data_IF_106102915806
#
_entry.id   IF_106102915806
#
_cell.length_a   1.000
_cell.length_b   1.000
_cell.length_c   1.000
_cell.angle_alpha   90.00
_cell.angle_beta   90.00
_cell.angle_gamma   90.00
#
_symmetry.space_group_name_H-M   'P 1'
#
loop_
_entity.id
_entity.type
_entity.pdbx_description
1 polymer ?
#
# COMPACT_ATOMS: atom_id res chain seq x y z
N UNK A 1 8.86 -15.28 -15.94
CA UNK A 1 7.83 -14.52 -16.45
C UNK A 1 6.30 -15.33 -16.26
N UNK A 2 5.58 -14.52 -15.19
CA UNK A 2 3.91 -14.18 -14.92
C UNK A 2 3.45 -14.88 -16.53
N UNK A 3 2.59 -15.98 -16.62
CA UNK A 3 1.78 -16.01 -17.83
C UNK A 3 0.64 -15.55 -17.82
N UNK A 4 -0.34 -15.63 -18.72
CA UNK A 4 -1.81 -15.15 -18.93
C UNK A 4 -2.16 -16.63 -18.03
N UNK A 5 -2.08 -17.31 -18.12
CA UNK A 5 -2.14 -18.65 -17.33
C UNK A 5 -1.92 -18.28 -15.48
N UNK A 6 -0.92 -18.16 -15.11
CA UNK A 6 -0.22 -17.32 -13.77
C UNK A 6 -1.47 -16.54 -13.51
N UNK A 7 -1.42 -15.37 -14.70
CA UNK A 7 -2.63 -14.15 -13.62
C UNK A 7 -3.86 -14.75 -13.87
N UNK A 8 -4.54 -15.90 -14.49
CA UNK A 8 -6.01 -16.34 -14.58
C UNK A 8 -5.64 -17.48 -12.74
N UNK A 9 -4.70 -17.77 -12.60
CA UNK A 9 -4.68 -18.85 -10.65
C UNK A 9 -4.54 -17.71 -9.84
N UNK A 10 -3.46 -16.53 -10.07
CA UNK A 10 -3.69 -15.25 -8.69
C UNK A 10 -4.86 -14.51 -9.21
N UNK A 11 -6.05 -14.75 -9.93
CA UNK A 11 -7.13 -14.17 -9.44
C UNK A 11 -8.04 -14.63 -8.83
N UNK A 12 -7.61 -15.79 -9.52
CA UNK A 12 -8.72 -17.13 -8.89
C UNK A 12 -8.66 -17.19 -7.73
N UNK A 13 -6.78 -17.09 -6.75
CA UNK A 13 -6.94 -17.22 -5.86
C UNK A 13 -7.57 -15.52 -5.27
N UNK A 14 -7.60 -14.43 -5.60
CA UNK A 14 -8.16 -13.50 -5.22
C UNK A 14 -9.85 -13.28 -5.08
N UNK A 15 -10.60 -13.78 -5.72
CA UNK A 15 -11.74 -14.19 -5.57
C UNK A 15 -11.95 -15.66 -4.81
N UNK A 16 -10.98 -16.35 -4.32
CA UNK A 16 -11.44 -16.96 -3.46
C UNK A 16 -11.83 -18.43 -3.97
N UNK A 17 -11.71 -18.48 -4.90
CA UNK A 17 -12.47 -19.77 -6.16
C UNK A 17 -11.55 -20.63 -6.30
N UNK A 18 -10.08 -20.45 -5.54
CA UNK A 18 -9.12 -21.63 -5.32
C UNK A 18 -8.60 -21.85 -3.77
N UNK A 19 -8.31 -22.44 -3.33
CA UNK A 19 -7.32 -22.80 -1.95
C UNK A 19 -5.77 -22.45 -2.35
N UNK A 20 -5.04 -22.20 -1.45
CA UNK A 20 -3.63 -21.64 -1.58
C UNK A 20 -3.04 -23.06 -1.95
N UNK A 21 -2.85 -24.28 -1.33
CA UNK A 21 -2.79 -25.73 -1.84
C UNK A 21 -3.58 -26.08 -3.47
N UNK A 22 -4.23 -25.36 -3.66
CA UNK A 22 -4.47 -25.45 -5.56
C UNK A 22 -3.60 -24.60 -6.47
N UNK A 23 -3.36 -23.21 -5.93
CA UNK A 23 -2.54 -22.07 -6.10
C UNK A 23 -1.36 -22.69 -6.42
N UNK A 24 -0.55 -23.28 -5.42
CA UNK A 24 0.52 -24.02 -5.49
C UNK A 24 1.15 -25.39 -6.80
N UNK A 25 -0.02 -25.68 -6.60
CA UNK A 25 -0.22 -26.95 -7.49
C UNK A 25 -0.19 -26.11 -9.27
N UNK A 26 -1.26 -24.93 -9.55
CA UNK A 26 -1.42 -24.80 -10.68
C UNK A 26 -0.59 -22.97 -11.10
N UNK A 27 -0.01 -23.09 -10.16
CA UNK A 27 1.03 -21.67 -10.56
C UNK A 27 1.96 -22.34 -11.23
N UNK A 28 2.84 -21.79 -12.48
CA UNK A 28 3.90 -22.10 -13.48
C UNK A 28 5.23 -21.98 -12.25
N UNK A 29 5.76 -21.49 -11.27
CA UNK A 29 6.63 -21.15 -10.67
C UNK A 29 6.46 -22.04 -9.33
N UNK A 30 7.44 -22.89 -9.03
CA UNK A 30 7.19 -23.85 -8.10
C UNK A 30 8.40 -22.82 -6.79
N UNK A 31 7.24 -22.13 -6.08
CA UNK A 31 7.71 -20.93 -4.25
C UNK A 31 8.13 -22.13 -3.76
N UNK A 32 7.44 -23.06 -3.83
CA UNK A 32 8.17 -24.12 -2.22
C UNK A 32 9.86 -24.25 -2.72
N UNK A 33 10.47 -24.81 -3.86
CA UNK A 33 11.71 -25.45 -4.21
C UNK A 33 12.25 -23.78 -4.87
N UNK A 34 11.59 -22.79 -4.77
CA UNK A 34 12.52 -21.61 -5.72
C UNK A 34 11.48 -20.48 -4.49
N UNK A 35 12.05 -19.80 -3.41
CA UNK A 35 11.27 -19.38 -2.61
C UNK A 35 11.95 -17.87 -3.23
N UNK A 36 13.16 -17.62 -3.88
CA UNK A 36 13.32 -15.96 -3.85
C UNK A 36 13.00 -15.91 -5.57
N UNK A 37 12.36 -16.88 -6.31
CA UNK A 37 11.71 -16.25 -7.59
C UNK A 37 11.32 -15.01 -7.58
N UNK A 38 9.98 -14.51 -6.89
CA UNK A 38 9.13 -13.39 -6.39
C UNK A 38 10.33 -12.40 -6.06
N UNK A 39 11.27 -12.07 -5.59
CA UNK A 39 11.94 -11.21 -5.42
C UNK A 39 12.93 -10.61 -6.17
N UNK A 40 13.46 -11.75 -7.76
CA UNK A 40 13.83 -11.68 -8.36
C UNK A 40 12.93 -10.81 -9.78
N UNK A 41 11.69 -11.04 -9.49
CA UNK A 41 10.55 -10.81 -10.51
C UNK A 41 10.41 -9.39 -10.04
N UNK A 42 10.33 -9.48 -8.78
CA UNK A 42 9.79 -8.23 -8.49
C UNK A 42 11.01 -6.75 -8.46
N UNK A 43 12.28 -7.20 -8.56
CA UNK A 43 13.16 -6.36 -8.92
C UNK A 43 13.45 -5.80 -10.74
N UNK A 44 12.74 -6.78 -11.05
CA UNK A 44 12.92 -6.84 -12.58
C UNK A 44 11.89 -5.95 -12.74
N UNK A 45 10.52 -6.24 -12.21
CA UNK A 45 9.40 -5.66 -12.85
C UNK A 45 9.94 -3.71 -12.58
N UNK A 46 10.71 -3.88 -11.10
CA UNK A 46 10.66 -2.39 -11.15
C UNK A 46 11.74 -2.02 -12.00
N UNK A 47 12.67 -2.52 -12.20
CA UNK A 47 13.76 -1.72 -13.26
C UNK A 47 13.12 -1.48 -14.75
N UNK A 48 12.05 -2.52 -14.78
CA UNK A 48 11.47 -2.39 -16.51
C UNK A 48 10.37 -1.95 -16.42
N UNK A 49 9.99 -1.08 -15.13
CA UNK A 49 8.68 -0.31 -15.12
C UNK A 49 7.40 -1.53 -15.68
N UNK A 50 7.23 -2.31 -15.32
CA UNK A 50 6.50 -3.18 -15.59
C UNK A 50 5.18 -3.39 -14.49
N UNK A 51 4.57 -2.50 -14.46
CA UNK A 51 3.10 -2.17 -13.55
C UNK A 51 2.21 -3.69 -13.12
N UNK A 52 2.10 -4.41 -14.48
CA UNK A 52 1.60 -5.96 -14.27
C UNK A 52 2.38 -7.31 -13.50
N UNK A 53 3.38 -6.87 -14.03
CA UNK A 53 4.20 -8.39 -13.26
C UNK A 53 4.25 -7.56 -11.21
N UNK A 54 4.64 -6.23 -11.37
CA UNK A 54 4.66 -5.80 -10.22
C UNK A 54 3.64 -6.14 -9.23
N UNK A 55 2.76 -5.59 -9.78
CA UNK A 55 0.99 -5.46 -8.69
C UNK A 55 1.14 -7.18 -8.76
N UNK A 56 1.17 -7.95 -9.82
CA UNK A 56 0.96 -9.21 -9.87
C UNK A 56 1.57 -10.16 -8.23
N UNK A 57 2.86 -9.76 -8.47
CA UNK A 57 4.12 -9.92 -7.38
C UNK A 57 3.53 -9.88 -6.06
N UNK A 58 3.10 -8.41 -5.65
CA UNK A 58 2.87 -7.90 -4.71
C UNK A 58 1.78 -8.38 -4.28
N UNK A 59 0.96 -8.94 -5.40
CA UNK A 59 -0.79 -9.86 -4.72
C UNK A 59 -0.12 -10.90 -4.03
N UNK A 60 0.52 -11.82 -4.95
CA UNK A 60 0.71 -12.81 -4.18
C UNK A 60 1.76 -13.27 -3.32
N UNK A 61 2.52 -12.12 -3.20
CA UNK A 61 3.48 -11.64 -1.86
C UNK A 61 2.35 -11.59 -0.59
N UNK A 62 1.41 -10.44 -0.65
CA UNK A 62 0.60 -10.26 0.34
C UNK A 62 -0.51 -11.53 0.52
N UNK A 63 -0.73 -12.36 0.00
CA UNK A 63 -1.27 -13.64 0.47
C UNK A 63 -0.75 -14.71 0.96
N UNK A 64 0.49 -14.81 0.23
CA UNK A 64 1.56 -16.08 0.70
C UNK A 64 2.28 -15.42 2.05
N UNK A 65 2.67 -14.01 2.52
CA UNK A 65 3.39 -13.58 3.41
C UNK A 65 2.94 -14.16 4.72
N UNK A 66 2.02 -13.85 4.83
CA UNK A 66 0.94 -13.72 6.68
C UNK A 66 1.22 -15.96 6.95
N UNK A 67 0.78 -16.28 5.80
CA UNK A 67 1.03 -17.53 6.11
C UNK A 67 2.37 -18.15 6.56
N UNK A 68 2.94 -17.45 5.13
CA UNK A 68 4.60 -18.61 5.20
C UNK A 68 5.43 -18.10 6.42
N UNK A 69 5.87 -16.17 6.50
CA UNK A 69 6.45 -15.76 7.33
C UNK A 69 6.00 -14.71 8.59
N UNK A 70 4.50 -14.97 8.52
CA UNK A 70 4.04 -13.66 9.14
C UNK A 70 3.43 -12.39 9.46
N UNK A 71 3.56 -11.52 10.28
CA UNK A 71 3.40 -10.12 10.11
C UNK A 71 4.39 -10.05 9.45
N UNK A 72 4.23 -8.70 8.43
CA UNK A 72 5.52 -8.02 7.93
C UNK A 72 6.55 -7.04 8.70
N UNK A 73 7.85 -6.84 8.18
CA UNK A 73 8.73 -6.56 9.32
C UNK A 73 9.57 -4.98 8.42
N UNK A 74 10.35 -4.20 9.66
CA UNK A 74 11.09 -3.35 8.58
C UNK A 74 11.80 -3.51 7.55
N UNK A 75 12.81 -4.66 8.46
CA UNK A 75 13.87 -4.86 6.98
C UNK A 75 13.40 -5.93 6.14
N UNK A 76 12.25 -6.33 6.03
CA UNK A 76 11.99 -6.98 4.85
C UNK A 76 12.43 -6.83 3.49
N UNK A 77 13.06 -7.48 2.74
CA UNK A 77 13.55 -6.87 1.61
C UNK A 77 12.50 -5.95 0.25
N UNK A 78 11.50 -6.13 0.87
CA UNK A 78 10.26 -5.16 -0.37
C UNK A 78 10.30 -3.71 0.12
N UNK A 79 10.41 -3.79 1.75
CA UNK A 79 10.40 -2.42 2.20
C UNK A 79 10.81 -1.27 2.01
N UNK A 80 12.01 -1.13 1.91
CA UNK A 80 12.39 -0.22 1.62
C UNK A 80 12.24 -0.14 0.07
N UNK A 81 12.19 -1.04 -0.67
CA UNK A 81 11.71 -0.75 -2.29
C UNK A 81 9.84 0.12 -2.34
N UNK A 82 9.24 -0.74 -1.03
CA UNK A 82 8.07 -0.07 -1.23
C UNK A 82 8.15 1.51 -1.19
N UNK A 83 9.10 1.88 -0.37
CA UNK A 83 8.98 3.53 0.62
C UNK A 83 9.66 4.46 -0.79
N UNK A 84 10.24 3.84 -2.01
CA UNK A 84 11.07 4.62 -3.11
C UNK A 84 9.78 4.51 -4.28
N UNK A 85 9.34 3.26 -4.27
CA UNK A 85 7.96 3.17 -5.15
C UNK A 85 6.57 4.80 -5.02
N UNK A 86 6.25 4.44 -3.51
CA UNK A 86 5.47 5.91 -2.80
C UNK A 86 5.96 6.71 -3.82
N UNK A 87 7.10 7.32 -4.12
CA UNK A 87 6.94 8.62 -4.62
C UNK A 87 7.24 8.67 -6.74
N UNK A 88 6.44 7.45 -6.93
CA UNK A 88 6.56 6.77 -8.49
C UNK A 88 5.36 6.60 -9.08
N UNK A 89 5.45 7.34 -10.12
CA UNK A 89 4.03 7.41 -10.79
C UNK A 89 3.32 6.54 -12.12
N UNK A 90 4.45 5.22 -12.17
CA UNK A 90 4.69 4.48 -13.18
C UNK A 90 3.68 3.70 -12.58
N UNK A 91 3.24 3.28 -11.88
CA UNK A 91 2.31 2.26 -11.51
C UNK A 91 1.02 2.73 -10.45
N UNK A 92 -0.11 2.05 -10.24
CA UNK A 92 -1.22 2.29 -9.21
C UNK A 92 -1.27 2.03 -8.17
N UNK A 93 -0.45 1.37 -7.86
CA UNK A 93 -0.32 0.31 -6.62
C UNK A 93 0.04 1.08 -4.75
N UNK A 94 -0.79 2.42 -5.10
CA UNK A 94 -0.10 3.55 -3.95
C UNK A 94 -0.97 2.74 -2.47
N UNK A 95 -2.23 2.55 -2.88
CA UNK A 95 -2.93 2.17 -1.43
C UNK A 95 -2.74 1.06 -0.91
N UNK A 96 -2.35 0.03 -1.80
CA UNK A 96 -1.79 -1.60 -0.99
C UNK A 96 -0.35 -1.26 -0.65
N UNK A 97 0.57 -0.28 -1.50
CA UNK A 97 1.69 -0.37 -1.09
C UNK A 97 1.85 0.56 0.66
N UNK A 98 1.39 1.20 0.64
CA UNK A 98 0.61 2.11 2.17
C UNK A 98 0.06 0.89 2.97
N UNK A 99 -1.06 0.56 2.43
CA UNK A 99 -1.18 -0.51 3.74
C UNK A 99 -0.12 -1.55 4.03
N UNK A 100 0.60 -1.91 3.46
CA UNK A 100 2.09 -2.42 3.99
C UNK A 100 2.80 -1.76 4.80
N UNK A 101 3.22 -0.52 4.19
CA UNK A 101 3.76 0.59 5.75
C UNK A 101 2.76 0.14 6.70
N UNK A 102 1.81 0.53 6.47
CA UNK A 102 0.82 0.77 7.85
C UNK A 102 0.72 -0.09 8.51
N UNK A 103 0.91 -1.62 7.71
CA UNK A 103 1.02 -2.53 8.77
C UNK A 103 2.27 -3.06 9.56
N UNK A 104 3.74 -2.33 8.44
CA UNK A 104 4.74 -2.57 8.90
C UNK A 104 5.21 -2.18 10.44
N UNK A 105 4.47 -0.63 10.87
CA UNK A 105 4.34 -0.02 11.67
C UNK A 105 6.04 0.41 12.29
N UNK A 106 6.62 1.06 11.12
CA UNK A 106 7.70 1.92 11.18
C UNK A 106 8.10 3.48 11.21
N UNK A 107 7.25 3.19 12.27
CA UNK A 107 6.25 5.12 12.33
C UNK A 107 7.59 6.14 12.36
N UNK A 108 8.79 5.90 13.04
CA UNK A 108 9.96 6.86 12.83
C UNK A 108 10.57 7.12 11.27
N UNK A 109 10.67 5.86 10.28
CA UNK A 109 11.31 6.22 8.91
C UNK A 109 9.62 6.61 7.95
N UNK A 110 8.82 6.47 8.73
CA UNK A 110 7.42 6.01 7.56
C UNK A 110 6.82 7.60 7.73
N UNK A 111 6.67 8.61 8.65
CA UNK A 111 5.99 9.52 9.35
C UNK A 111 6.11 10.75 8.19
N UNK A 112 7.79 10.75 7.06
CA UNK A 112 7.50 11.88 6.78
C UNK A 112 6.74 11.29 5.12
N UNK A 113 6.90 10.47 4.57
CA UNK A 113 6.23 9.60 3.55
C UNK A 113 4.62 9.55 3.66
N UNK A 114 4.33 9.55 5.00
CA UNK A 114 2.92 9.66 5.53
C UNK A 114 2.20 10.78 4.86
N UNK A 115 3.19 12.28 5.29
CA UNK A 115 3.32 13.50 5.16
C UNK A 115 3.69 13.83 3.72
N UNK A 116 4.09 13.57 2.95
CA UNK A 116 4.46 13.85 1.65
C UNK A 116 2.92 13.29 0.86
N UNK A 117 2.75 11.98 1.19
CA UNK A 117 0.98 11.17 0.90
C UNK A 117 -0.33 12.02 0.75
N UNK A 118 0.04 12.58 2.01
CA UNK A 118 -1.56 13.43 2.35
C UNK A 118 -1.74 14.59 1.58
N UNK A 119 -0.41 15.04 0.67
CA UNK A 119 -0.42 16.69 0.33
C UNK A 119 0.01 16.45 -1.37
N UNK A 120 -0.14 14.91 -1.68
CA UNK A 120 -0.30 14.68 -3.31
C UNK A 120 -1.67 13.97 -3.67
N UNK A 121 -2.12 14.79 -4.97
CA UNK A 121 -2.60 13.61 -5.67
C UNK A 121 -2.32 13.35 -6.30
N UNK A 122 -2.50 11.77 -6.45
CA UNK A 122 -1.34 10.91 -7.99
C UNK A 122 -2.03 11.45 -9.41
N UNK A 123 -1.12 11.58 -10.94
CA UNK A 123 -1.63 11.91 -11.82
C UNK A 123 -2.47 11.18 -12.65
N UNK A 124 -2.53 9.65 -12.10
CA UNK A 124 -3.95 9.12 -12.43
C UNK A 124 -5.13 9.12 -12.20
N UNK A 125 -5.11 9.66 -10.96
CA UNK A 125 -6.25 9.90 -10.30
C UNK A 125 -6.86 11.88 -10.24
N UNK A 126 -6.05 12.74 -11.18
CA UNK A 126 -6.93 14.08 -11.12
C UNK A 126 -8.04 14.61 -11.40
N UNK A 127 -9.00 13.96 -11.70
CA UNK A 127 -10.36 14.64 -11.37
C UNK A 127 -11.11 14.21 -10.56
N UNK A 128 -12.07 15.15 -10.39
CA UNK A 128 -12.85 15.67 -8.98
C UNK A 128 -13.23 14.20 -8.61
N UNK A 129 -13.99 12.79 -9.39
CA UNK A 129 -14.49 11.67 -9.35
C UNK A 129 -13.03 10.95 -9.06
N UNK A 130 -12.50 11.32 -9.71
CA UNK A 130 -11.10 9.76 -9.00
C UNK A 130 -10.79 10.52 -7.64
N UNK A 131 -10.88 11.07 -7.52
CA UNK A 131 -9.92 12.02 -6.66
C UNK A 131 -10.83 11.58 -5.09
N UNK A 132 -12.03 11.57 -5.16
CA UNK A 132 -13.34 11.07 -3.96
C UNK A 132 -13.16 10.03 -4.00
N UNK A 133 -12.88 9.01 -5.05
CA UNK A 133 -13.22 7.46 -5.25
C UNK A 133 -11.86 6.70 -4.53
N UNK A 134 -10.60 7.48 -5.34
CA UNK A 134 -9.37 6.38 -4.67
C UNK A 134 -8.21 7.41 -3.61
N UNK A 135 -8.17 8.75 -4.29
CA UNK A 135 -7.52 9.67 -2.94
C UNK A 135 -7.83 9.67 -1.68
N UNK A 136 -9.41 10.22 -1.54
CA UNK A 136 -9.79 10.23 -0.16
C UNK A 136 -9.47 9.07 0.85
N UNK A 137 -9.85 7.97 0.07
CA UNK A 137 -9.53 6.90 1.33
C UNK A 137 -7.87 6.99 1.36
N UNK A 138 -6.92 7.24 0.57
CA UNK A 138 -5.27 7.06 0.71
C UNK A 138 -5.26 8.15 1.99
N UNK A 139 -5.73 9.37 1.77
CA UNK A 139 -5.88 10.67 2.10
C UNK A 139 -6.13 10.03 4.10
N UNK A 140 -7.53 9.49 4.36
CA UNK A 140 -7.80 9.24 4.75
C UNK A 140 -6.92 8.06 6.31
N UNK A 141 -6.38 7.42 5.54
CA UNK A 141 -5.26 6.09 6.05
C UNK A 141 -4.15 6.51 6.39
N UNK A 142 -3.96 7.71 6.11
CA UNK A 142 -2.23 8.90 5.88
C UNK A 142 -2.89 9.51 7.49
N UNK A 143 -3.99 10.03 7.09
CA UNK A 143 -4.63 10.62 8.77
C UNK A 143 -4.84 9.95 10.24
N UNK A 144 -5.07 9.13 9.99
CA UNK A 144 -5.21 8.42 11.39
C UNK A 144 -3.81 7.65 11.75
N UNK A 145 -2.92 7.25 10.41
CA UNK A 145 -1.97 7.54 10.64
C UNK A 145 -1.20 7.71 11.48
N UNK A 146 -1.03 9.18 11.01
CA UNK A 146 -0.06 10.53 11.38
C UNK A 146 -0.71 10.81 13.13
N UNK A 147 -2.07 10.55 13.21
CA UNK A 147 -2.69 11.30 14.55
C UNK A 147 -2.43 10.32 15.61
N UNK A 148 -2.29 8.62 14.73
CA UNK A 148 -1.31 7.84 15.96
C UNK A 148 0.16 8.16 16.40
N UNK A 149 0.79 8.36 15.03
CA UNK A 149 2.30 8.75 15.51
C UNK A 149 2.29 10.02 16.49
N UNK A 150 1.51 11.02 16.58
CA UNK A 150 1.49 11.89 17.41
C UNK A 150 2.39 12.81 17.39
N UNK A 151 3.52 13.16 16.87
CA UNK A 151 4.53 14.26 16.72
C UNK A 151 3.90 15.38 16.71
N UNK A 152 4.28 16.86 16.65
CA UNK A 152 4.26 17.57 16.61
C UNK A 152 4.03 18.11 14.85
N UNK A 153 4.59 17.23 14.32
CA UNK A 153 4.65 17.91 13.07
C UNK A 153 3.69 16.95 12.31
N UNK A 154 3.54 15.80 13.07
CA UNK A 154 2.00 14.41 11.72
C UNK A 154 0.82 15.33 12.95
N UNK A 155 0.53 15.80 13.99
CA UNK A 155 -0.22 16.67 13.96
C UNK A 155 -0.56 17.96 13.41
N UNK A 156 0.27 18.71 13.22
CA UNK A 156 0.67 20.30 12.37
C UNK A 156 -0.43 19.06 11.23
N UNK A 157 0.58 18.48 10.25
CA UNK A 157 -0.24 18.28 8.99
C UNK A 157 -1.43 17.63 8.76
N UNK A 158 -2.32 16.95 9.77
CA UNK A 158 -3.47 16.48 10.09
C UNK A 158 -4.47 17.55 10.28
N UNK A 159 -3.90 18.72 10.92
CA UNK A 159 -4.92 19.67 11.32
C UNK A 159 -5.17 21.23 10.36
N UNK A 160 -4.24 21.01 9.42
CA UNK A 160 -4.13 21.53 8.20
C UNK A 160 -5.06 21.30 7.38
N UNK A 161 -5.34 20.16 7.28
CA UNK A 161 -7.30 19.56 6.61
C UNK A 161 -8.45 20.20 7.04
N UNK A 162 -8.51 20.86 8.35
CA UNK A 162 -9.93 21.17 8.55
C UNK A 162 -10.55 21.69 7.75
N UNK A 163 -10.20 22.27 6.60
CA UNK A 163 -10.86 22.93 5.56
C UNK A 163 -10.71 22.37 4.39
N UNK A 164 -10.73 21.28 4.31
CA UNK A 164 -10.41 20.53 3.41
C UNK A 164 -11.89 20.56 2.27
N UNK A 165 -11.29 20.77 1.23
CA UNK A 165 -13.07 20.43 -0.21
C UNK A 165 -13.75 19.32 0.32
N UNK A 166 -13.31 18.36 0.55
CA UNK A 166 -13.58 16.54 0.96
C UNK A 166 -14.54 16.68 2.44
N UNK A 167 -15.67 16.51 2.10
CA UNK A 167 -16.68 16.41 3.55
C UNK A 167 -15.97 15.38 4.16
N UNK A 168 -15.65 14.17 3.64
CA UNK A 168 -15.13 12.59 4.43
C UNK A 168 -13.83 13.36 5.21
N UNK A 169 -12.97 13.83 4.43
CA UNK A 169 -11.26 14.49 4.90
C UNK A 169 -11.66 15.18 6.03
N UNK A 170 -12.53 16.04 6.24
CA UNK A 170 -12.92 17.20 7.26
C UNK A 170 -13.54 16.34 8.52
N UNK A 171 -14.27 15.43 8.21
CA UNK A 171 -15.04 15.09 9.21
C UNK A 171 -14.18 13.59 9.82
N UNK A 172 -13.79 13.15 9.03
CA UNK A 172 -11.90 12.57 9.57
C UNK A 172 -11.51 13.23 10.24
N UNK A 173 -10.94 14.17 9.99
CA UNK A 173 -9.97 15.26 11.11
C UNK A 173 -10.60 15.87 12.39
N UNK A 174 -12.11 15.78 12.25
CA UNK A 174 -12.96 16.40 13.50
C UNK A 174 -12.83 15.42 14.56
N UNK A 175 -12.81 14.07 13.84
CA UNK A 175 -12.67 12.73 14.75
C UNK A 175 -11.57 12.62 15.32
N UNK A 176 -10.49 12.82 14.92
CA UNK A 176 -9.13 12.71 15.45
C UNK A 176 -8.71 14.32 16.42
N UNK A 177 -9.81 15.34 16.35
CA UNK A 177 -9.86 16.44 17.62
C UNK A 177 -10.30 15.51 19.01
N UNK A 178 -11.55 14.70 18.70
CA UNK A 178 -12.50 14.39 19.75
C UNK A 178 -11.64 13.27 20.30
N UNK A 179 -10.83 12.18 19.46
CA UNK A 179 -10.22 11.16 20.18
C UNK A 179 -8.97 11.52 20.68
N UNK A 180 -8.50 12.58 20.24
CA UNK A 180 -6.99 13.10 20.80
C UNK A 180 -7.08 14.03 22.31
N UNK A 181 -8.38 14.89 21.84
CA UNK A 181 -8.19 16.03 22.44
C UNK A 181 -7.59 17.29 22.26
N UNK A 182 -7.70 17.63 21.30
CA UNK A 182 -6.30 18.53 20.37
C UNK A 182 -7.73 19.92 20.51
N UNK A 183 -6.91 20.68 20.93
CA UNK A 183 -7.50 22.09 20.85
C UNK A 183 -7.83 22.69 19.65
N UNK A 184 -9.16 23.19 19.47
CA UNK A 184 -9.65 23.32 18.05
C UNK A 184 -9.18 24.69 17.61
#
# INVERSE_FOLDING_TARGET
MISNEDDRVITDLAAGKITLDEFYKRFSIDLLSNPHSLREMWKMAIQEKDKETMQNVLYVECYLYCDKYGPWRPDDYYIEDIRRLMKEYWHEQHEELLDILIAVRDDKKDERLYIDVLHTTFPYYEDQEAEETFMVPIWTKCIWKLASIGTPTAIKSVKELKNSPYEYIRNTVEQQYELHGWNK
#
